data_IF_710423889958
#
_entry.id   IF_710423889958
#
_cell.length_a   1.000
_cell.length_b   1.000
_cell.length_c   1.000
_cell.angle_alpha   90.00
_cell.angle_beta   90.00
_cell.angle_gamma   90.00
#
_symmetry.space_group_name_H-M   'P 1'
#
loop_
_entity.id
_entity.type
_entity.pdbx_description
1 polymer ?
#
# COMPACT_ATOMS: atom_id res chain seq x y z
N UNK A 1 -3.69 -35.81 14.71
CA UNK A 1 -4.50 -35.95 14.18
C UNK A 1 -4.34 -35.36 12.77
N UNK A 2 -4.70 -35.85 11.52
CA UNK A 2 -4.01 -35.51 10.01
C UNK A 2 -5.09 -34.61 10.28
N UNK A 3 -4.67 -32.93 9.60
CA UNK A 3 -5.32 -31.92 9.36
C UNK A 3 -6.21 -32.27 8.13
N UNK A 4 -7.35 -32.38 7.72
CA UNK A 4 -8.17 -32.48 6.43
C UNK A 4 -7.96 -31.53 5.72
N UNK A 5 -7.75 -30.43 6.40
CA UNK A 5 -7.65 -28.92 5.05
C UNK A 5 -6.79 -28.70 3.97
N UNK A 6 -6.19 -29.54 3.14
CA UNK A 6 -6.03 -29.76 2.18
C UNK A 6 -7.00 -30.86 1.24
N UNK A 7 -7.84 -31.76 1.77
CA UNK A 7 -9.03 -32.75 1.19
C UNK A 7 -10.29 -32.23 1.23
N UNK A 8 -10.18 -31.07 1.97
CA UNK A 8 -11.41 -30.15 1.65
C UNK A 8 -11.73 -29.63 -0.14
N UNK A 9 -13.02 -29.53 -0.42
CA UNK A 9 -13.31 -29.08 -1.91
C UNK A 9 -13.67 -27.52 -1.58
N UNK A 10 -13.23 -26.80 -2.96
CA UNK A 10 -13.52 -25.35 -2.96
C UNK A 10 -14.86 -24.73 -2.49
N UNK A 11 -15.82 -25.64 -2.48
CA UNK A 11 -17.30 -25.51 -1.24
C UNK A 11 -17.58 -25.21 -0.68
N UNK A 12 -16.57 -26.48 -0.16
CA UNK A 12 -16.23 -26.28 1.68
C UNK A 12 -15.56 -25.23 2.06
N UNK A 13 -14.14 -24.79 1.22
CA UNK A 13 -13.43 -23.68 1.45
C UNK A 13 -13.93 -22.56 1.58
N UNK A 14 -15.27 -22.20 0.48
CA UNK A 14 -15.93 -21.29 0.42
C UNK A 14 -16.61 -20.89 1.70
N UNK A 15 -16.94 -21.79 2.72
CA UNK A 15 -18.05 -21.56 3.94
C UNK A 15 -17.14 -20.65 4.74
N UNK A 16 -15.44 -20.60 4.71
CA UNK A 16 -15.18 -19.78 5.79
C UNK A 16 -14.37 -18.27 5.36
N UNK A 17 -14.80 -18.13 3.91
CA UNK A 17 -14.22 -16.90 3.16
C UNK A 17 -15.63 -16.23 3.75
N UNK A 18 -14.78 -14.53 4.21
CA UNK A 18 -15.54 -13.48 5.43
C UNK A 18 -15.51 -14.19 6.04
N UNK A 19 -15.01 -14.77 7.09
CA UNK A 19 -15.28 -14.83 8.36
C UNK A 19 -13.57 -15.04 9.32
N UNK A 20 -13.33 -14.46 10.44
CA UNK A 20 -12.59 -14.38 11.44
C UNK A 20 -12.08 -15.36 11.45
N UNK A 21 -10.90 -16.05 11.43
CA UNK A 21 -10.51 -17.85 11.85
C UNK A 21 -9.26 -17.62 12.47
N UNK A 22 -9.20 -18.60 13.74
CA UNK A 22 -8.07 -18.87 14.16
C UNK A 22 -7.29 -20.46 13.44
N UNK A 23 -6.14 -19.85 13.00
CA UNK A 23 -5.51 -21.11 11.97
C UNK A 23 -4.15 -21.35 12.73
N UNK A 24 -4.26 -22.80 13.38
CA UNK A 24 -2.88 -23.97 13.82
C UNK A 24 -2.21 -24.20 12.58
N UNK A 25 -1.32 -23.63 12.64
CA UNK A 25 0.11 -24.20 11.56
C UNK A 25 1.63 -24.86 12.09
N UNK A 26 1.85 -25.89 12.36
CA UNK A 26 2.74 -26.65 12.52
C UNK A 26 3.06 -26.52 14.53
N UNK A 27 3.88 -27.05 14.79
CA UNK A 27 4.26 -26.87 16.31
C UNK A 27 4.53 -25.27 17.04
N UNK A 28 2.63 -25.05 17.56
CA UNK A 28 2.93 -23.67 18.62
C UNK A 28 2.93 -22.53 17.49
N UNK A 29 2.59 -22.45 16.36
CA UNK A 29 2.52 -21.27 15.78
C UNK A 29 0.68 -21.12 15.13
N UNK A 30 0.09 -19.85 16.02
CA UNK A 30 -1.52 -19.51 15.79
C UNK A 30 -1.53 -18.22 15.02
N UNK A 31 -1.95 -18.58 14.02
CA UNK A 31 -2.24 -17.39 13.31
C UNK A 31 -4.01 -16.56 13.03
N UNK A 32 -4.21 -15.56 13.43
CA UNK A 32 -5.54 -15.24 13.09
C UNK A 32 -5.61 -13.89 12.06
N UNK A 33 -6.73 -14.26 11.38
CA UNK A 33 -7.36 -12.70 10.41
C UNK A 33 -8.81 -13.52 10.09
N UNK A 34 -8.99 -12.74 8.94
CA UNK A 34 -9.88 -12.74 8.27
C UNK A 34 -9.57 -13.33 6.98
N UNK A 35 -10.33 -14.45 6.58
CA UNK A 35 -10.35 -15.51 5.82
C UNK A 35 -10.98 -14.92 4.09
N UNK A 36 -10.00 -14.34 2.89
CA UNK A 36 -9.76 -13.66 2.37
C UNK A 36 -10.52 -14.70 0.98
N UNK A 37 -9.34 -15.83 0.74
CA UNK A 37 -9.37 -16.37 -0.08
C UNK A 37 -8.47 -17.73 0.35
N UNK A 38 -8.99 -18.90 -0.60
CA UNK A 38 -8.07 -20.21 -0.43
C UNK A 38 -7.99 -20.30 -1.70
N UNK A 39 -6.03 -20.51 -2.14
CA UNK A 39 -5.72 -21.02 -3.23
C UNK A 39 -6.14 -22.52 -3.76
N UNK A 40 -7.17 -22.72 -4.68
CA UNK A 40 -7.48 -24.30 -4.71
C UNK A 40 -5.69 -25.34 -4.74
N UNK A 41 -4.99 -24.97 -5.53
CA UNK A 41 -3.69 -25.70 -5.97
C UNK A 41 -3.42 -25.98 -4.53
N UNK A 42 -2.92 -25.04 -3.91
CA UNK A 42 -1.66 -24.92 -2.69
C UNK A 42 -2.62 -25.56 -1.34
N UNK A 43 -4.19 -25.16 -1.36
CA UNK A 43 -4.81 -25.23 -0.18
C UNK A 43 -4.58 -23.95 0.84
N UNK A 44 -3.53 -23.21 0.48
CA UNK A 44 -2.82 -22.11 1.51
C UNK A 44 -4.23 -21.07 1.58
N UNK A 45 -3.97 -20.60 2.97
CA UNK A 45 -4.85 -19.50 3.18
C UNK A 45 -4.35 -17.86 2.97
N UNK A 46 -5.23 -17.22 2.44
CA UNK A 46 -5.31 -15.75 2.62
C UNK A 46 -5.64 -14.68 3.71
N UNK A 47 -5.14 -14.89 4.74
CA UNK A 47 -5.79 -14.18 5.62
C UNK A 47 -5.23 -12.01 5.55
N UNK A 48 -6.50 -11.74 6.31
CA UNK A 48 -6.29 -10.15 5.98
C UNK A 48 -6.46 -10.23 7.87
N UNK A 49 -5.02 -9.09 8.35
CA UNK A 49 -5.55 -8.48 9.60
C UNK A 49 -5.83 -6.84 9.43
N UNK A 50 -6.61 -6.60 9.91
CA UNK A 50 -7.09 -4.91 10.29
C UNK A 50 -6.32 -4.13 11.23
N UNK A 51 -5.43 -3.32 11.31
CA UNK A 51 -5.05 -2.24 12.34
C UNK A 51 -5.97 -1.18 12.39
N UNK A 52 -5.61 -0.92 13.71
CA UNK A 52 -5.81 0.17 14.50
C UNK A 52 -5.48 1.53 13.55
N UNK A 53 -4.49 1.54 12.86
CA UNK A 53 -3.84 2.85 11.70
C UNK A 53 -4.75 3.04 10.68
N UNK A 54 -5.93 1.96 10.30
CA UNK A 54 -6.94 2.41 9.24
C UNK A 54 -5.88 1.11 8.22
N UNK A 55 -4.69 0.74 8.44
CA UNK A 55 -3.96 0.06 7.30
C UNK A 55 -4.32 -1.70 7.28
N UNK A 56 -4.32 -2.24 6.54
CA UNK A 56 -4.28 -3.71 6.04
C UNK A 56 -2.66 -4.58 5.82
N UNK A 57 -2.86 -5.88 6.94
CA UNK A 57 -1.60 -6.59 6.71
C UNK A 57 -2.44 -8.20 5.98
N UNK A 58 -1.27 -8.52 5.08
CA UNK A 58 -1.74 -10.21 4.41
C UNK A 58 -0.89 -10.78 4.85
N UNK A 59 -1.42 -12.05 5.34
CA UNK A 59 -0.35 -13.25 5.73
C UNK A 59 -1.03 -14.44 4.60
N UNK A 60 -0.18 -15.59 4.51
CA UNK A 60 -0.40 -16.60 3.90
C UNK A 60 -0.22 -17.67 4.47
N UNK A 61 -0.91 -18.77 4.90
CA UNK A 61 -0.83 -19.70 5.67
C UNK A 61 -0.97 -21.09 4.69
N UNK A 62 0.53 -21.60 4.30
CA UNK A 62 0.32 -22.88 3.72
C UNK A 62 -0.46 -23.51 3.81
N UNK A 63 -0.96 -24.38 2.75
CA UNK A 63 -2.27 -25.23 2.93
C UNK A 63 -1.26 -26.53 4.20
N UNK A 64 -0.51 -27.25 3.23
CA UNK A 64 0.01 -28.11 4.27
C UNK A 64 0.52 -28.15 5.17
N UNK A 65 0.50 -27.01 6.25
CA UNK A 65 1.16 -26.88 7.38
C UNK A 65 -0.11 -26.36 8.17
N UNK A 66 -1.46 -26.17 7.67
CA UNK A 66 -2.37 -26.21 8.41
C UNK A 66 -2.80 -27.20 9.55
N UNK A 67 -2.89 -27.55 10.34
CA UNK A 67 -3.31 -28.22 11.53
C UNK A 67 -4.83 -28.30 12.20
N UNK A 68 -5.54 -27.07 12.03
CA UNK A 68 -6.81 -26.61 12.27
C UNK A 68 -7.10 -25.15 11.97
N UNK A 69 -8.74 -25.09 11.64
CA UNK A 69 -9.03 -23.61 11.17
C UNK A 69 -10.50 -23.88 12.13
N UNK A 70 -10.43 -22.56 13.27
CA UNK A 70 -11.42 -22.21 14.24
C UNK A 70 -12.19 -21.14 13.24
N UNK A 71 -13.50 -21.11 13.13
CA UNK A 71 -14.17 -19.88 12.80
C UNK A 71 -14.46 -18.67 14.12
N UNK A 72 -14.30 -17.59 14.66
CA UNK A 72 -14.37 -17.00 15.39
C UNK A 72 -15.77 -15.89 15.22
N UNK A 73 -15.90 -15.84 14.13
CA UNK A 73 -17.02 -14.86 13.86
C UNK A 73 -17.00 -14.73 12.66
N UNK A 74 -18.59 -14.40 12.12
CA UNK A 74 -18.50 -13.94 10.76
C UNK A 74 -18.76 -12.74 10.68
N UNK A 75 -18.29 -12.13 9.28
CA UNK A 75 -18.26 -10.60 9.20
C UNK A 75 -19.45 -10.10 8.95
N UNK A 76 -19.50 -8.89 9.44
CA UNK A 76 -20.88 -7.65 9.18
C UNK A 76 -20.43 -7.26 7.28
N UNK A 77 -21.23 -6.47 7.35
CA UNK A 77 -21.69 -5.94 5.83
C UNK A 77 -20.04 -4.93 6.09
N UNK A 78 -19.97 -4.28 6.68
CA UNK A 78 -18.74 -3.51 7.12
C UNK A 78 -17.50 -3.84 6.65
N UNK A 79 -17.30 -5.24 7.32
CA UNK A 79 -15.92 -5.75 7.39
C UNK A 79 -16.01 -6.56 5.95
N UNK A 80 -16.88 -7.01 5.81
CA UNK A 80 -17.26 -7.60 4.19
C UNK A 80 -17.23 -6.75 3.12
N UNK A 81 -17.15 -5.32 2.91
CA UNK A 81 -16.76 -4.53 2.43
C UNK A 81 -15.48 -4.26 2.26
N UNK A 82 -15.04 -3.67 3.96
CA UNK A 82 -13.83 -3.56 3.56
C UNK A 82 -12.59 -4.43 2.91
N UNK A 83 -12.97 -5.61 3.38
CA UNK A 83 -11.80 -7.39 2.64
C UNK A 83 -12.03 -6.83 1.52
N UNK A 84 -13.32 -6.47 0.40
CA UNK A 84 -13.41 -6.48 -0.92
C UNK A 84 -13.03 -5.59 -1.30
N UNK A 85 -12.69 -3.95 -0.72
CA UNK A 85 -12.19 -2.49 -1.18
C UNK A 85 -10.56 -2.85 -1.26
N UNK A 86 -10.18 -3.82 0.14
CA UNK A 86 -8.68 -3.81 0.33
C UNK A 86 -7.30 -4.24 -0.28
N UNK A 87 -8.14 -4.27 -1.55
CA UNK A 87 -7.49 -5.17 -3.08
C UNK A 87 -7.83 -4.20 -3.75
N UNK A 88 -8.74 -3.19 -3.69
CA UNK A 88 -9.34 -2.21 -4.87
C UNK A 88 -7.93 -1.14 -5.03
N UNK A 89 -7.76 -0.62 -6.08
CA UNK A 89 -6.53 0.73 -5.76
C UNK A 89 -7.71 1.59 -5.24
N UNK A 90 -6.83 2.35 -4.27
CA UNK A 90 -6.76 3.65 -3.69
C UNK A 90 -7.51 4.22 -4.97
N UNK A 91 -9.30 4.29 -4.45
CA UNK A 91 -9.98 5.42 -5.27
C UNK A 91 -8.59 6.89 -5.54
N UNK A 92 -8.36 6.62 -6.72
CA UNK A 92 -7.26 7.59 -6.99
C UNK A 92 -8.12 8.86 -7.06
N UNK A 93 -8.31 9.60 -5.84
CA UNK A 93 -8.63 10.72 -5.61
C UNK A 93 -8.21 11.63 -7.05
N UNK A 94 -9.17 12.01 -7.97
CA UNK A 94 -8.93 12.22 -9.25
C UNK A 94 -8.26 14.12 -9.22
N UNK A 95 -7.15 14.03 -8.73
CA UNK A 95 -6.30 15.08 -8.74
C UNK A 95 -6.31 16.37 -9.91
N UNK A 96 -6.93 17.49 -9.86
CA UNK A 96 -7.41 18.21 -10.51
C UNK A 96 -5.96 18.07 -11.72
N UNK A 97 -6.66 18.45 -13.15
CA UNK A 97 -5.53 18.23 -13.74
C UNK A 97 -4.49 19.78 -13.81
N UNK A 98 -4.83 20.68 -12.70
CA UNK A 98 -3.77 21.20 -12.36
C UNK A 98 -3.17 21.41 -11.17
N UNK A 99 -3.88 20.52 -10.64
CA UNK A 99 -2.68 19.45 -9.62
C UNK A 99 -1.93 18.51 -9.93
N UNK A 100 -2.21 18.04 -10.60
CA UNK A 100 -1.27 16.83 -11.52
C UNK A 100 -0.24 17.61 -12.39
N UNK A 101 -0.41 18.86 -13.36
CA UNK A 101 0.78 19.47 -13.56
C UNK A 101 1.37 19.68 -12.37
N UNK A 102 0.66 20.63 -12.00
CA UNK A 102 1.79 21.19 -10.51
C UNK A 102 2.87 20.21 -9.57
N UNK A 103 2.29 18.55 -9.43
CA UNK A 103 2.79 17.33 -8.99
C UNK A 103 3.98 16.88 -9.73
N UNK A 104 3.77 17.03 -11.36
CA UNK A 104 4.90 16.59 -11.92
C UNK A 104 5.87 17.24 -12.28
N UNK A 105 5.36 18.69 -12.31
CA UNK A 105 6.54 19.66 -12.10
C UNK A 105 7.22 19.42 -11.20
N UNK A 106 7.04 19.62 -9.91
CA UNK A 106 7.66 19.23 -8.50
C UNK A 106 8.53 18.21 -8.51
N UNK A 107 7.71 17.05 -9.02
CA UNK A 107 8.55 15.70 -9.11
C UNK A 107 10.23 15.53 -9.59
N UNK A 108 10.07 16.10 -10.73
CA UNK A 108 10.80 16.50 -12.06
C UNK A 108 11.83 17.69 -11.57
N UNK A 109 11.42 18.47 -11.14
CA UNK A 109 12.22 19.52 -10.57
C UNK A 109 13.36 19.37 -9.57
N UNK A 110 12.72 18.50 -8.40
CA UNK A 110 13.42 17.77 -7.39
C UNK A 110 14.60 16.70 -7.74
N UNK A 111 14.19 15.78 -8.86
CA UNK A 111 15.21 14.86 -9.21
C UNK A 111 15.94 15.58 -10.12
N UNK A 112 16.03 16.54 -10.79
CA UNK A 112 17.16 17.20 -11.62
C UNK A 112 17.43 18.04 -10.46
N UNK A 113 17.32 18.59 -9.67
CA UNK A 113 17.63 18.87 -8.19
C UNK A 113 19.01 17.96 -7.97
N UNK A 114 18.56 17.10 -7.09
CA UNK A 114 19.29 15.68 -7.33
C UNK A 114 20.67 15.22 -8.17
N UNK A 115 20.44 15.92 -9.52
CA UNK A 115 21.49 15.59 -10.37
C UNK A 115 21.09 14.02 -10.99
N UNK A 116 19.37 13.72 -10.94
CA UNK A 116 19.58 12.88 -11.42
C UNK A 116 18.37 13.26 -13.29
N UNK A 117 18.76 12.70 -14.26
CA UNK A 117 18.29 12.83 -15.49
C UNK A 117 17.29 12.51 -15.13
N UNK A 118 15.64 13.15 -15.94
CA UNK A 118 14.82 12.67 -16.35
C UNK A 118 14.16 13.08 -17.62
N UNK A 119 13.48 12.38 -18.31
CA UNK A 119 12.80 12.88 -19.87
C UNK A 119 11.20 12.92 -19.41
N UNK A 120 10.61 13.19 -20.42
CA UNK A 120 9.07 13.54 -20.23
C UNK A 120 8.68 12.70 -21.61
N UNK A 121 8.07 11.82 -21.49
CA UNK A 121 7.23 10.59 -22.59
C UNK A 121 5.24 10.81 -22.36
N UNK A 122 5.01 11.51 -23.07
CA UNK A 122 3.78 11.71 -22.90
C UNK A 122 3.31 12.67 -21.51
N UNK A 123 2.74 11.34 -20.94
CA UNK A 123 2.38 11.71 -19.63
C UNK A 123 3.25 10.92 -18.53
N UNK A 124 4.24 10.50 -18.83
CA UNK A 124 5.25 9.90 -18.06
C UNK A 124 6.72 10.62 -17.87
N UNK A 125 7.26 10.06 -16.40
CA UNK A 125 8.50 10.88 -16.07
C UNK A 125 9.91 9.40 -16.54
N UNK A 126 10.35 9.75 -17.40
CA UNK A 126 11.36 8.27 -17.60
C UNK A 126 12.75 8.83 -16.77
N UNK A 127 12.90 8.26 -15.80
CA UNK A 127 14.26 8.53 -14.86
C UNK A 127 15.37 7.91 -15.34
N UNK A 128 16.37 8.09 -15.68
CA UNK A 128 17.68 7.94 -16.34
C UNK A 128 17.80 6.36 -17.05
N UNK A 129 16.22 6.37 -18.04
CA UNK A 129 16.27 5.22 -18.50
C UNK A 129 16.00 4.13 -18.27
N UNK A 130 15.87 4.27 -16.83
CA UNK A 130 15.68 2.58 -16.11
C UNK A 130 14.12 2.56 -15.19
N UNK A 131 13.63 3.81 -14.59
CA UNK A 131 12.56 4.16 -13.84
C UNK A 131 11.31 4.84 -14.72
N UNK A 132 9.87 4.42 -14.61
CA UNK A 132 8.97 5.46 -14.99
C UNK A 132 8.50 5.56 -13.73
N UNK A 133 7.95 6.94 -13.66
CA UNK A 133 6.95 7.58 -13.19
C UNK A 133 5.73 8.01 -13.54
N UNK A 134 4.50 7.17 -13.40
CA UNK A 134 3.07 7.18 -13.89
C UNK A 134 2.33 8.52 -12.56
N UNK A 135 1.12 8.98 -13.84
CA UNK A 135 0.11 9.81 -13.03
C UNK A 135 -0.27 8.70 -11.42
N UNK A 136 -0.51 9.69 -10.60
CA UNK A 136 -0.43 10.63 -10.04
C UNK A 136 0.92 11.49 -9.38
N UNK A 137 2.14 10.63 -9.89
CA UNK A 137 3.67 11.06 -9.38
C UNK A 137 3.56 11.06 -7.92
N UNK A 138 3.40 10.12 -7.79
CA UNK A 138 3.65 9.66 -6.22
C UNK A 138 4.89 8.48 -6.03
N UNK A 139 5.36 8.09 -4.58
CA UNK A 139 6.48 7.26 -4.12
C UNK A 139 5.96 5.97 -5.11
N UNK A 140 4.44 5.74 -4.69
CA UNK A 140 3.78 4.55 -5.16
C UNK A 140 3.97 4.14 -6.00
N UNK A 141 4.03 5.41 -7.32
CA UNK A 141 3.12 5.40 -8.81
C UNK A 141 5.05 5.28 -9.82
N UNK A 142 5.64 4.68 -8.87
CA UNK A 142 7.37 4.30 -9.74
C UNK A 142 7.26 2.84 -9.96
N UNK A 143 7.80 2.61 -11.38
CA UNK A 143 7.99 1.31 -12.48
C UNK A 143 9.27 1.19 -12.16
N UNK A 144 9.92 0.16 -11.67
CA UNK A 144 11.87 -0.38 -12.28
C UNK A 144 11.89 -1.87 -12.02
N UNK A 145 12.45 -2.11 -12.74
CA UNK A 145 13.27 -3.46 -12.66
C UNK A 145 14.14 -4.04 -11.63
N UNK A 146 14.41 -2.72 -11.17
CA UNK A 146 15.70 -2.41 -10.22
C UNK A 146 15.07 -1.87 -9.00
N UNK A 147 15.12 -2.70 -7.91
CA UNK A 147 14.14 -2.75 -6.68
C UNK A 147 15.55 -1.64 -5.72
N UNK A 148 16.38 -1.64 -6.30
CA UNK A 148 17.36 -0.80 -5.66
C UNK A 148 17.23 0.65 -5.88
N UNK A 149 17.16 0.63 -6.76
CA UNK A 149 16.77 1.89 -7.54
C UNK A 149 15.27 2.10 -7.19
N UNK A 150 14.04 1.55 -7.31
CA UNK A 150 12.87 2.00 -7.02
C UNK A 150 12.70 2.59 -6.05
N UNK A 151 13.34 1.78 -5.01
CA UNK A 151 13.49 2.37 -3.14
C UNK A 151 14.44 3.45 -3.14
N UNK A 152 14.88 3.93 -3.87
CA UNK A 152 15.72 5.21 -3.72
C UNK A 152 15.38 6.34 -4.25
N UNK A 153 14.39 6.11 -5.30
CA UNK A 153 13.91 7.33 -5.96
C UNK A 153 12.14 7.35 -5.14
N UNK A 154 11.63 6.25 -4.65
CA UNK A 154 10.72 6.78 -3.89
C UNK A 154 11.05 6.98 -2.74
N UNK A 155 12.11 7.14 -1.90
CA UNK A 155 12.03 7.77 -0.98
C UNK A 155 13.06 8.95 -0.93
N UNK A 156 13.23 9.34 -2.37
CA UNK A 156 13.50 10.64 -2.84
C UNK A 156 12.39 11.76 -2.94
N UNK A 157 11.25 10.95 -3.54
CA UNK A 157 10.05 11.74 -4.06
C UNK A 157 9.37 11.72 -2.67
N UNK A 158 9.39 10.93 -1.80
CA UNK A 158 8.67 10.61 0.07
C UNK A 158 9.18 12.45 0.42
N UNK A 159 10.84 12.55 0.07
CA UNK A 159 10.73 13.71 0.73
C UNK A 159 10.51 15.51 0.37
N UNK A 160 10.02 14.93 -0.81
CA UNK A 160 9.58 15.97 -1.61
C UNK A 160 8.07 16.77 -0.77
N UNK A 161 7.05 15.68 -0.29
CA UNK A 161 5.79 15.76 -0.26
C UNK A 161 5.93 16.03 1.62
N UNK A 162 7.22 15.49 1.76
CA UNK A 162 7.38 15.95 3.88
C UNK A 162 8.15 17.60 3.42
N UNK A 163 8.44 17.90 2.38
CA UNK A 163 8.94 19.67 2.76
C UNK A 163 7.60 20.90 2.81
N UNK A 164 6.46 20.37 2.22
CA UNK A 164 5.14 20.92 2.16
C UNK A 164 4.58 21.02 3.86
N UNK A 165 5.24 21.71 4.70
CA UNK A 165 3.88 22.20 5.28
C UNK A 165 5.43 23.60 5.96
N UNK A 166 4.54 25.00 5.39
CA UNK A 166 4.37 25.98 6.49
C UNK A 166 5.58 26.82 5.34
N UNK A 167 5.98 27.77 4.60
CA UNK A 167 6.80 28.49 5.21
C UNK A 167 5.75 30.05 4.46
N UNK A 168 4.56 30.44 5.53
CA UNK A 168 4.55 32.00 5.19
C UNK A 168 5.48 32.77 5.75
N UNK A 169 5.75 33.09 4.81
CA UNK A 169 6.87 34.59 5.07
C UNK A 169 6.16 35.71 5.76
N UNK A 170 6.57 35.79 7.41
CA UNK A 170 5.61 37.03 7.49
C UNK A 170 7.27 37.63 7.58
N UNK A 171 7.18 38.69 6.57
CA UNK A 171 8.24 39.93 6.61
C UNK A 171 8.27 40.76 8.03
N UNK A 172 9.59 40.48 8.97
CA UNK A 172 9.86 41.97 9.67
C UNK A 172 10.52 43.14 8.67
N UNK A 173 9.55 44.22 8.75
CA UNK A 173 9.94 45.63 8.99
C UNK A 173 9.40 46.41 8.60
N UNK A 174 9.26 47.34 10.05
CA UNK A 174 9.59 48.61 10.06
C UNK A 174 9.67 49.31 11.62
N UNK A 175 10.51 49.58 12.05
CA UNK A 175 11.20 50.74 13.64
C UNK A 175 10.54 51.61 13.47
N UNK A 176 9.33 51.73 14.22
CA UNK A 176 9.30 53.33 14.70
C UNK A 176 10.02 54.00 15.53
N UNK A 177 10.65 54.92 14.96
CA UNK A 177 11.36 56.14 15.68
C UNK A 177 10.72 56.27 17.28
N UNK A 178 12.17 56.72 17.92
CA UNK A 178 12.10 57.51 19.43
C UNK A 178 12.45 59.02 19.04
N UNK A 179 11.33 59.83 19.43
CA UNK A 179 12.11 61.41 19.48
C UNK A 179 10.87 61.49 20.33
N UNK A 180 11.52 62.09 21.93
CA UNK A 180 11.25 62.94 22.68
C UNK A 180 10.42 63.91 23.52
#
# INVERSE_FOLDING_TARGET
>A
MQCDWPLLGPLQWMRYVNKQVKVKAGKDEERRGWLLTVDPVSASLVLVDFKEDGGASVQVVMGHAVEEVEVLQEADEETTQRLQSSFLPAKTRRLDPEELRKRRAGVRSWLEKNRIPVEEEGDELRVAGVLTITPPYGPEDCCSSNQIILDRIQKLIQSVFQIQPDHTETDPDCPSTMEV
#
